data_IF_459028845749
#
_entry.id   IF_459028845749
#
_cell.length_a   1.000
_cell.length_b   1.000
_cell.length_c   1.000
_cell.angle_alpha   90.00
_cell.angle_beta   90.00
_cell.angle_gamma   90.00
#
_symmetry.space_group_name_H-M   'P 1'
#
loop_
_entity.id
_entity.type
_entity.pdbx_description
1 polymer ?
#
# COMPACT_ATOMS: atom_id res chain seq x y z
N UNK A 1 29.66 -33.78 -65.09
CA UNK A 1 31.05 -34.30 -63.94
C UNK A 1 30.83 -33.22 -62.70
N UNK A 2 31.36 -33.11 -61.17
CA UNK A 2 30.78 -32.15 -60.61
C UNK A 2 31.80 -31.45 -60.21
N UNK A 3 32.12 -29.99 -59.99
CA UNK A 3 31.16 -29.74 -58.71
C UNK A 3 32.24 -28.73 -57.94
N UNK A 4 31.83 -27.58 -57.13
CA UNK A 4 32.41 -27.50 -56.00
C UNK A 4 31.28 -26.12 -55.75
N UNK A 5 30.36 -26.27 -55.00
CA UNK A 5 30.06 -24.38 -54.51
C UNK A 5 30.72 -23.65 -53.64
N UNK A 6 31.10 -22.86 -53.48
CA UNK A 6 31.72 -21.69 -52.12
C UNK A 6 30.28 -20.92 -52.41
N UNK A 7 29.22 -20.64 -51.30
CA UNK A 7 28.57 -19.84 -50.76
C UNK A 7 29.54 -18.70 -49.84
N UNK A 8 29.16 -17.87 -49.68
CA UNK A 8 29.24 -16.89 -48.69
C UNK A 8 28.34 -15.67 -48.73
N UNK A 9 27.27 -16.43 -47.88
CA UNK A 9 26.37 -15.65 -47.08
C UNK A 9 26.32 -15.04 -45.75
N UNK A 10 26.78 -13.85 -45.36
CA UNK A 10 26.44 -13.46 -44.35
C UNK A 10 26.91 -11.84 -44.10
N UNK A 11 26.05 -10.77 -44.45
CA UNK A 11 25.99 -9.80 -44.26
C UNK A 11 24.07 -9.43 -43.39
N UNK A 12 24.03 -10.22 -42.56
CA UNK A 12 22.58 -9.65 -41.82
C UNK A 12 22.95 -9.98 -40.18
N UNK A 13 24.15 -10.08 -39.34
CA UNK A 13 24.70 -9.54 -38.12
C UNK A 13 24.51 -8.55 -37.31
N UNK A 14 25.64 -7.74 -38.36
CA UNK A 14 25.45 -6.68 -37.64
C UNK A 14 24.28 -5.55 -36.93
N UNK A 15 23.46 -5.51 -37.19
CA UNK A 15 22.33 -4.55 -36.93
C UNK A 15 21.65 -4.80 -35.69
N UNK A 16 21.51 -6.24 -34.98
CA UNK A 16 20.98 -6.67 -33.64
C UNK A 16 21.78 -6.38 -32.65
N UNK A 17 22.96 -6.22 -32.57
CA UNK A 17 23.54 -5.99 -31.24
C UNK A 17 23.46 -4.64 -31.23
N UNK A 18 23.00 -4.07 -31.67
CA UNK A 18 23.00 -2.45 -31.35
C UNK A 18 21.49 -2.04 -30.98
N UNK A 19 20.80 -2.94 -30.55
CA UNK A 19 19.46 -2.41 -30.14
C UNK A 19 19.08 -3.11 -28.23
N UNK A 20 19.90 -3.91 -28.17
CA UNK A 20 19.73 -5.12 -27.10
C UNK A 20 20.55 -4.30 -26.25
N UNK A 21 21.35 -3.34 -26.51
CA UNK A 21 22.40 -2.53 -25.10
C UNK A 21 21.85 -1.20 -25.03
N UNK A 22 20.30 -0.18 -25.21
CA UNK A 22 19.95 0.61 -24.73
C UNK A 22 18.69 0.20 -23.48
N UNK A 23 18.77 -1.02 -23.16
CA UNK A 23 17.75 -1.81 -21.80
C UNK A 23 18.25 -1.96 -20.93
N UNK A 24 19.39 -1.50 -20.45
CA UNK A 24 20.49 -1.56 -19.34
C UNK A 24 21.09 -0.57 -18.77
N UNK A 25 20.82 0.76 -18.54
CA UNK A 25 21.06 1.92 -18.19
C UNK A 25 19.54 2.66 -17.77
N UNK A 26 18.50 2.40 -17.47
CA UNK A 26 17.90 3.24 -16.58
C UNK A 26 18.57 3.49 -15.42
N UNK A 27 19.34 4.42 -15.44
CA UNK A 27 19.77 4.98 -14.04
C UNK A 27 19.87 3.97 -12.39
N UNK A 28 20.21 3.61 -11.92
CA UNK A 28 20.40 3.95 -10.51
C UNK A 28 20.90 4.92 -10.36
N UNK A 29 19.77 6.05 -9.92
CA UNK A 29 20.14 7.43 -9.41
C UNK A 29 19.11 8.09 -9.53
N UNK A 30 17.86 7.38 -9.01
CA UNK A 30 16.85 8.25 -8.92
C UNK A 30 17.35 9.30 -7.42
N UNK A 31 17.77 10.46 -7.63
CA UNK A 31 17.28 11.45 -6.32
C UNK A 31 15.77 11.09 -5.94
N UNK A 32 15.64 11.37 -4.61
CA UNK A 32 14.49 11.52 -4.24
C UNK A 32 13.33 12.60 -4.71
N UNK A 33 13.11 12.63 -5.97
CA UNK A 33 12.49 13.68 -6.72
C UNK A 33 11.27 12.92 -6.14
N UNK A 34 10.33 14.17 -5.78
CA UNK A 34 9.09 13.88 -5.41
C UNK A 34 8.17 13.00 -6.05
N UNK A 35 7.53 11.97 -5.66
CA UNK A 35 7.11 11.13 -6.57
C UNK A 35 5.89 10.76 -6.18
N UNK A 36 4.79 11.45 -7.74
CA UNK A 36 3.59 11.67 -7.46
C UNK A 36 2.27 10.97 -7.07
N UNK A 37 1.65 11.19 -6.33
CA UNK A 37 0.52 9.89 -5.84
C UNK A 37 0.15 9.01 -7.18
N UNK A 38 -0.31 9.74 -8.41
CA UNK A 38 -0.56 9.04 -9.67
C UNK A 38 0.90 7.86 -9.94
N UNK A 39 2.20 8.50 -10.09
CA UNK A 39 2.98 7.26 -10.16
C UNK A 39 3.22 6.35 -8.80
N UNK A 40 2.98 6.68 -7.82
CA UNK A 40 2.54 5.44 -6.86
C UNK A 40 1.83 4.52 -6.72
N UNK A 41 0.32 5.09 -7.39
CA UNK A 41 -0.68 4.03 -7.90
C UNK A 41 -0.40 3.05 -9.45
N UNK A 42 0.23 3.82 -10.27
CA UNK A 42 0.76 3.30 -11.40
C UNK A 42 1.42 2.05 -11.22
N UNK A 43 2.52 2.46 -10.07
CA UNK A 43 3.61 1.41 -9.58
C UNK A 43 3.18 0.59 -9.14
N UNK A 44 2.09 0.17 -8.19
CA UNK A 44 0.83 -0.64 -7.47
C UNK A 44 0.85 -1.68 -8.47
N UNK A 45 -0.25 -1.13 -9.71
CA UNK A 45 -0.92 -1.72 -9.94
C UNK A 45 -0.05 -2.62 -11.15
N UNK A 46 0.82 -2.03 -11.73
CA UNK A 46 1.73 -2.69 -12.38
C UNK A 46 2.74 -4.01 -11.77
N UNK A 47 2.75 -3.75 -10.34
CA UNK A 47 3.25 -5.07 -9.25
C UNK A 47 2.41 -5.63 -9.34
N UNK A 48 0.94 -5.34 -8.80
CA UNK A 48 -0.31 -6.32 -9.38
C UNK A 48 -0.29 -6.82 -10.30
N UNK A 49 -0.10 -6.89 -11.58
CA UNK A 49 -0.63 -6.96 -12.62
C UNK A 49 0.62 -8.22 -12.99
N UNK A 50 1.84 -7.96 -12.94
CA UNK A 50 2.86 -9.05 -13.39
C UNK A 50 3.73 -9.82 -12.73
N UNK A 51 3.52 -9.15 -10.61
CA UNK A 51 4.34 -10.18 -9.89
C UNK A 51 2.62 -10.85 -9.06
N UNK A 52 2.77 -11.97 -9.23
CA UNK A 52 1.70 -13.24 -8.52
C UNK A 52 1.93 -12.68 -7.36
N UNK A 53 3.41 -12.63 -6.90
CA UNK A 53 3.44 -12.71 -5.02
C UNK A 53 3.94 -11.37 -4.81
N UNK A 54 3.16 -10.25 -5.03
CA UNK A 54 3.31 -8.86 -4.83
C UNK A 54 1.71 -8.55 -3.93
N UNK A 55 2.37 -8.49 -2.44
CA UNK A 55 0.90 -8.82 -1.26
C UNK A 55 1.46 -7.08 -0.69
N UNK A 56 0.99 -7.03 0.10
CA UNK A 56 0.74 -6.12 1.64
C UNK A 56 2.18 -6.26 2.25
N UNK A 57 2.47 -7.20 2.22
CA UNK A 57 4.10 -6.97 2.97
C UNK A 57 5.48 -6.94 2.25
N UNK A 58 5.22 -6.99 0.61
CA UNK A 58 5.80 -7.03 -0.29
C UNK A 58 5.82 -5.37 -0.73
N UNK A 59 4.38 -4.58 -0.58
CA UNK A 59 4.49 -3.24 -0.77
C UNK A 59 4.78 -2.38 0.58
N UNK A 60 4.66 -3.15 1.68
CA UNK A 60 5.15 -2.06 2.76
C UNK A 60 6.67 -1.89 3.25
N UNK A 61 7.03 -2.85 2.33
CA UNK A 61 9.28 -2.72 2.34
C UNK A 61 9.82 -2.05 1.08
N UNK A 62 8.50 -1.33 0.46
CA UNK A 62 9.15 -0.53 -0.74
C UNK A 62 9.48 0.75 -0.03
N UNK A 63 10.39 1.60 -1.06
CA UNK A 63 10.70 2.89 -0.59
C UNK A 63 9.20 3.71 -1.29
N UNK A 64 8.78 3.38 -2.11
CA UNK A 64 7.65 3.90 -2.66
C UNK A 64 6.48 4.12 -1.99
N UNK A 65 6.22 3.34 -0.87
CA UNK A 65 5.00 3.09 0.03
C UNK A 65 5.40 4.68 0.93
N UNK A 66 6.73 4.37 1.39
CA UNK A 66 7.00 5.16 2.59
C UNK A 66 7.09 7.03 1.80
N UNK A 67 7.39 7.24 0.79
CA UNK A 67 7.34 8.74 0.51
C UNK A 67 5.80 8.96 -0.22
N UNK A 68 4.63 7.88 -0.19
CA UNK A 68 3.59 7.71 -0.40
C UNK A 68 2.57 8.19 1.01
N UNK A 69 3.30 7.31 2.18
CA UNK A 69 2.35 7.92 3.47
C UNK A 69 2.90 9.36 4.10
N UNK A 70 4.24 9.50 3.98
CA UNK A 70 4.73 10.93 4.74
C UNK A 70 4.22 11.76 4.22
N UNK A 71 4.15 11.83 2.89
CA UNK A 71 3.04 12.78 1.65
C UNK A 71 1.69 12.90 2.44
N UNK A 72 0.68 11.91 2.58
CA UNK A 72 -0.78 11.67 2.74
C UNK A 72 -1.22 11.59 4.06
N UNK A 73 -0.09 11.34 4.84
CA UNK A 73 -0.54 11.53 6.59
C UNK A 73 -0.23 12.52 6.91
N UNK A 74 -0.78 13.77 7.06
CA UNK A 74 -0.76 15.01 7.90
C UNK A 74 -1.07 14.86 9.40
N UNK A 75 -1.42 13.73 10.35
CA UNK A 75 -1.69 14.10 11.68
C UNK A 75 -0.53 13.22 12.44
N UNK A 76 0.12 14.48 13.24
CA UNK A 76 1.37 13.85 13.61
C UNK A 76 1.12 13.78 15.17
N UNK A 77 0.21 14.74 15.29
CA UNK A 77 -0.23 14.32 16.81
C UNK A 77 0.22 12.58 17.30
N UNK A 78 1.07 12.42 18.59
CA UNK A 78 0.88 11.33 19.37
C UNK A 78 -0.50 10.71 19.45
N UNK A 79 -0.55 9.56 19.53
CA UNK A 79 -1.24 8.62 19.44
C UNK A 79 -1.25 7.84 20.38
N UNK A 80 -1.73 7.00 21.66
CA UNK A 80 -1.71 5.53 22.45
C UNK A 80 -2.67 4.92 21.68
N UNK A 81 -1.93 3.66 21.08
CA UNK A 81 -2.83 2.69 20.40
C UNK A 81 -2.63 1.44 20.90
N UNK A 82 -2.12 0.92 22.55
CA UNK A 82 -1.33 0.06 22.49
C UNK A 82 -0.41 -0.90 22.07
N UNK A 83 0.22 -0.12 20.96
CA UNK A 83 1.11 -0.74 20.13
C UNK A 83 2.62 -0.74 20.27
N UNK A 84 2.74 0.09 21.42
CA UNK A 84 4.07 0.09 21.68
C UNK A 84 4.50 0.17 23.99
N UNK A 85 5.85 0.91 24.09
CA UNK A 85 5.47 0.60 25.46
C UNK A 85 4.50 1.42 25.65
N UNK A 86 4.24 1.10 27.24
CA UNK A 86 3.53 2.11 28.16
C UNK A 86 3.71 3.54 28.50
N UNK A 87 2.85 3.88 27.96
CA UNK A 87 2.67 5.86 28.16
C UNK A 87 3.64 6.12 26.61
N UNK A 88 4.34 5.06 25.67
CA UNK A 88 5.02 5.73 24.55
C UNK A 88 4.06 5.75 23.47
N UNK A 89 3.33 6.85 23.31
CA UNK A 89 2.43 7.61 22.32
C UNK A 89 3.42 8.17 20.67
N UNK A 90 2.94 7.55 19.74
CA UNK A 90 3.15 7.71 18.56
C UNK A 90 2.27 8.62 17.40
N UNK A 91 2.80 8.63 16.18
CA UNK A 91 2.14 9.36 15.29
C UNK A 91 1.27 8.27 14.87
N UNK A 92 0.54 8.69 13.78
CA UNK A 92 -0.99 7.43 12.76
C UNK A 92 0.30 7.01 11.91
N UNK A 93 1.01 7.40 11.43
CA UNK A 93 1.99 6.83 10.44
C UNK A 93 2.38 5.53 10.98
N UNK A 94 3.24 6.00 12.19
CA UNK A 94 3.68 4.69 13.23
C UNK A 94 3.07 3.43 13.25
N UNK A 95 2.15 3.68 13.75
CA UNK A 95 1.02 2.61 14.17
C UNK A 95 0.53 2.24 12.76
N UNK A 96 0.23 2.56 12.18
CA UNK A 96 -0.35 1.97 10.68
C UNK A 96 0.83 1.18 10.44
N UNK A 97 2.08 1.61 10.23
CA UNK A 97 3.50 0.73 9.52
C UNK A 97 3.35 -0.96 10.33
N UNK A 98 2.93 -0.31 11.82
CA UNK A 98 3.26 -1.73 12.35
C UNK A 98 2.19 -2.11 12.32
N UNK A 99 0.45 -2.27 12.30
CA UNK A 99 -0.49 -3.18 11.68
C UNK A 99 -0.39 -3.73 10.42
N UNK A 100 0.37 -3.27 8.90
CA UNK A 100 0.78 -3.49 7.96
C UNK A 100 2.01 -4.30 8.02
N UNK A 101 2.59 -4.10 8.77
CA UNK A 101 4.25 -4.68 9.00
C UNK A 101 4.13 -7.03 9.08
N UNK A 102 2.81 -7.42 9.54
CA UNK A 102 2.56 -8.86 10.07
C UNK A 102 2.28 -9.49 8.67
N UNK A 103 1.07 -10.56 8.96
CA UNK A 103 0.50 -11.15 7.96
C UNK A 103 0.18 -10.75 7.18
N UNK A 104 0.08 -10.52 5.36
CA UNK A 104 -0.74 -9.57 4.54
C UNK A 104 -1.55 -10.34 4.44
N UNK A 105 -2.27 -9.06 3.53
CA UNK A 105 -3.52 -9.79 2.35
C UNK A 105 -2.75 -9.58 1.28
N UNK A 106 -3.88 -10.05 -0.16
CA UNK A 106 -3.46 -9.85 -1.27
C UNK A 106 -3.70 -7.97 -1.61
N UNK A 107 -3.58 -7.50 -2.73
CA UNK A 107 -3.73 -6.36 -2.82
C UNK A 107 -4.93 -6.57 -3.59
N UNK A 108 -5.83 -5.69 -3.58
CA UNK A 108 -6.90 -5.65 -4.00
C UNK A 108 -7.18 -4.58 -4.74
N UNK A 109 -7.51 -4.94 -6.21
CA UNK A 109 -7.66 -3.86 -7.45
C UNK A 109 -9.29 -3.94 -7.98
N UNK A 110 -10.36 -2.75 -7.76
CA UNK A 110 -11.48 -2.85 -8.04
C UNK A 110 -11.42 -1.90 -9.18
N UNK A 111 -12.21 -1.67 -9.95
CA UNK A 111 -12.66 -1.13 -11.03
C UNK A 111 -11.93 0.11 -11.58
N UNK A 112 -10.56 -0.23 -11.64
CA UNK A 112 -9.35 -0.05 -12.20
C UNK A 112 -8.96 1.31 -11.52
N UNK A 113 -9.60 1.80 -10.76
CA UNK A 113 -9.33 2.92 -9.83
C UNK A 113 -9.16 2.55 -8.07
N UNK A 114 -9.53 1.90 -7.71
CA UNK A 114 -9.81 1.57 -6.54
C UNK A 114 -8.50 0.88 -6.18
N UNK A 115 -7.47 1.16 -5.13
CA UNK A 115 -6.59 -0.18 -4.37
C UNK A 115 -6.58 -0.35 -3.11
N UNK A 116 -7.15 -1.78 -2.60
CA UNK A 116 -7.00 -1.41 -0.90
C UNK A 116 -6.45 -2.53 -0.57
N UNK A 117 -5.64 -2.14 0.35
CA UNK A 117 -4.65 -3.08 1.04
C UNK A 117 -4.21 -3.07 2.44
N UNK A 118 -4.43 -4.69 3.00
CA UNK A 118 -4.39 -4.98 4.51
C UNK A 118 -3.47 -5.68 4.70
N UNK A 119 -3.27 -5.70 6.13
CA UNK A 119 -2.17 -6.63 7.16
C UNK A 119 -2.64 -6.70 8.15
N UNK A 120 -2.25 -7.57 8.81
CA UNK A 120 -2.09 -6.99 10.74
C UNK A 120 -0.90 -7.40 11.22
N UNK A 121 -1.13 -6.68 12.61
CA UNK A 121 0.40 -7.11 13.73
C UNK A 121 0.92 -7.75 13.52
N UNK A 122 2.35 -7.93 13.18
CA UNK A 122 3.15 -9.06 13.35
C UNK A 122 3.11 -9.54 15.17
N UNK A 123 2.78 -10.85 15.60
CA UNK A 123 2.48 -11.59 16.96
C UNK A 123 0.97 -11.09 17.39
N UNK A 124 0.42 -9.78 16.72
CA UNK A 124 -0.80 -9.43 17.50
C UNK A 124 -1.98 -9.33 16.30
N UNK A 125 -2.44 -10.48 15.82
CA UNK A 125 -3.25 -10.50 14.19
C UNK A 125 -5.01 -10.00 14.55
N UNK A 126 -5.11 -9.59 16.04
CA UNK A 126 -6.03 -8.79 16.15
C UNK A 126 -6.25 -7.28 15.75
N UNK A 127 -4.94 -6.98 16.37
CA UNK A 127 -4.41 -5.58 15.63
C UNK A 127 -4.50 -5.82 14.62
N UNK A 128 -5.12 -4.65 13.39
CA UNK A 128 -4.53 -4.73 11.83
C UNK A 128 -5.46 -3.36 11.16
N UNK A 129 -4.43 -3.00 10.23
CA UNK A 129 -5.09 -2.04 9.25
C UNK A 129 -5.49 -2.27 7.84
N UNK A 130 -5.61 -1.25 7.53
CA UNK A 130 -5.48 -1.35 5.76
C UNK A 130 -5.17 0.11 5.60
N UNK A 131 -5.16 0.50 4.02
CA UNK A 131 -5.37 1.63 3.16
C UNK A 131 -5.80 1.46 2.37
N UNK A 132 -7.03 2.16 2.01
CA UNK A 132 -8.02 2.67 1.42
C UNK A 132 -7.59 3.72 0.30
N UNK A 133 -7.36 3.79 -1.36
CA UNK A 133 -7.25 4.48 -2.38
C UNK A 133 -8.41 4.68 -3.68
N UNK A 134 -8.93 5.92 -3.57
CA UNK A 134 -9.48 5.79 -5.18
C UNK A 134 -8.12 7.18 -6.07
N UNK A 135 -7.69 6.19 -6.78
CA UNK A 135 -7.05 6.67 -7.37
C UNK A 135 -7.15 7.71 -8.54
N UNK A 136 -8.41 7.58 -8.83
CA UNK A 136 -9.46 8.35 -10.20
C UNK A 136 -9.61 9.80 -9.45
N UNK A 137 -9.76 9.89 -8.33
CA UNK A 137 -10.26 11.00 -7.84
C UNK A 137 -8.94 11.58 -6.55
N UNK A 138 -7.75 10.63 -6.33
CA UNK A 138 -6.36 11.04 -5.76
C UNK A 138 -7.06 11.34 -4.26
N UNK A 139 -7.63 10.41 -3.89
CA UNK A 139 -8.24 10.49 -2.43
C UNK A 139 -8.02 9.04 -1.36
N UNK A 140 -7.25 8.99 -0.51
CA UNK A 140 -7.31 8.05 0.42
C UNK A 140 -7.70 8.48 1.89
N UNK A 141 -7.88 6.71 2.17
CA UNK A 141 -8.30 6.73 3.32
C UNK A 141 -7.64 5.40 4.30
N UNK A 142 -7.00 6.14 5.29
CA UNK A 142 -5.98 4.97 6.51
C UNK A 142 -7.08 4.47 7.48
N UNK A 143 -6.76 3.22 7.75
CA UNK A 143 -7.26 2.69 8.86
C UNK A 143 -6.33 1.91 9.72
N UNK A 144 -7.21 1.90 10.94
CA UNK A 144 -6.43 0.82 11.90
C UNK A 144 -7.26 0.32 13.20
N UNK A 145 -7.67 -1.13 13.28
CA UNK A 145 -7.84 -1.28 14.27
C UNK A 145 -7.39 -1.64 16.03
N UNK A 146 -7.59 -0.81 17.00
CA UNK A 146 -6.54 -1.08 17.70
C UNK A 146 -7.66 -1.73 19.35
N UNK A 147 -6.95 -1.90 20.41
CA UNK A 147 -7.92 -1.85 21.65
C UNK A 147 -7.63 -1.08 22.07
N UNK A 148 -6.90 -0.04 22.08
CA UNK A 148 -6.96 1.42 22.93
C UNK A 148 -7.03 2.35 22.02
N UNK A 149 -6.96 3.28 22.50
CA UNK A 149 -7.29 4.51 21.97
C UNK A 149 -7.11 6.18 23.07
N UNK A 150 -5.71 6.00 23.19
CA UNK A 150 -5.24 7.93 24.00
C UNK A 150 -5.14 7.79 25.27
N UNK A 151 -5.70 6.27 25.93
CA UNK A 151 -5.82 5.50 27.20
C UNK A 151 -5.16 4.32 27.33
N UNK A 152 -4.55 3.66 28.57
CA UNK A 152 -4.22 2.83 28.97
C UNK A 152 -5.02 1.48 29.10
N UNK A 153 -6.26 1.90 29.13
CA UNK A 153 -7.62 1.45 29.31
C UNK A 153 -7.75 0.25 28.28
N UNK A 154 -7.50 -1.05 28.19
CA UNK A 154 -8.56 -1.82 27.25
C UNK A 154 -9.67 -1.56 26.82
N UNK A 155 -10.15 -2.08 25.73
CA UNK A 155 -11.19 -1.44 25.30
C UNK A 155 -11.78 -3.03 24.40
N UNK A 156 -12.22 -4.46 24.91
CA UNK A 156 -12.79 -5.30 24.18
C UNK A 156 -13.58 -5.13 22.77
N UNK A 157 -14.54 -4.30 22.42
CA UNK A 157 -15.11 -3.85 21.72
C UNK A 157 -14.07 -3.39 20.08
N UNK A 158 -13.17 -2.74 20.83
CA UNK A 158 -12.39 -2.00 19.58
C UNK A 158 -12.14 -0.94 19.14
N UNK A 159 -11.44 -0.51 18.94
CA UNK A 159 -11.34 0.88 17.97
C UNK A 159 -11.21 0.90 16.78
N UNK A 160 -11.47 1.42 15.86
CA UNK A 160 -11.42 1.41 14.18
C UNK A 160 -11.25 3.37 14.11
N UNK A 161 -9.97 3.47 14.13
CA UNK A 161 -9.23 4.77 13.97
C UNK A 161 -9.12 4.89 12.60
N UNK A 162 -9.57 6.16 12.06
CA UNK A 162 -9.55 6.46 10.57
C UNK A 162 -8.82 7.87 10.48
N UNK A 163 -7.69 7.65 9.24
CA UNK A 163 -7.23 9.01 9.34
C UNK A 163 -7.21 9.50 7.68
N UNK A 164 -7.51 10.42 7.38
CA UNK A 164 -8.02 10.99 6.01
C UNK A 164 -7.97 12.29 6.14
N UNK A 165 -7.02 13.22 4.71
CA UNK A 165 -7.63 14.54 4.44
C UNK A 165 -8.42 14.98 3.80
N UNK A 166 -9.28 14.02 3.19
CA UNK A 166 -10.05 13.92 1.99
C UNK A 166 -11.86 14.24 2.46
N UNK A 167 -11.70 13.55 3.58
CA UNK A 167 -13.10 13.66 3.87
C UNK A 167 -13.25 14.34 5.54
N UNK A 168 -14.60 14.75 5.65
CA UNK A 168 -14.64 15.74 6.88
C UNK A 168 -14.90 14.80 8.00
N UNK A 169 -15.65 13.51 7.90
CA UNK A 169 -16.19 12.05 8.92
C UNK A 169 -16.84 11.07 8.09
N UNK A 170 -16.87 10.19 8.68
CA UNK A 170 -17.33 8.62 7.96
C UNK A 170 -18.27 8.80 7.14
N UNK A 171 -19.22 9.95 7.78
CA UNK A 171 -20.41 9.97 6.70
C UNK A 171 -20.33 10.30 5.53
N UNK A 172 -18.99 11.36 5.08
CA UNK A 172 -19.17 11.71 3.72
C UNK A 172 -17.99 10.89 3.06
N UNK A 173 -17.24 10.04 3.70
CA UNK A 173 -16.66 8.57 2.77
C UNK A 173 -18.02 8.30 1.89
N UNK A 174 -16.90 8.08 0.74
CA UNK A 174 -17.75 7.29 -0.82
C UNK A 174 -18.31 5.91 -0.51
N UNK A 175 -19.70 5.95 -1.08
CA UNK A 175 -20.09 4.51 -0.51
C UNK A 175 -19.33 3.42 -1.14
N UNK A 176 -18.41 3.65 -2.31
CA UNK A 176 -17.79 2.30 -2.60
C UNK A 176 -16.77 1.74 -1.67
N UNK A 177 -16.22 2.99 -0.61
CA UNK A 177 -15.14 2.85 0.45
C UNK A 177 -16.05 1.91 1.94
N UNK A 178 -17.27 2.70 2.18
CA UNK A 178 -17.97 1.92 3.42
C UNK A 178 -18.53 0.51 2.70
N UNK A 179 -18.31 0.18 1.68
CA UNK A 179 -19.14 -0.87 1.06
C UNK A 179 -17.69 -2.09 1.10
N UNK A 180 -16.63 -1.50 0.76
CA UNK A 180 -15.19 -2.47 1.04
C UNK A 180 -15.00 -2.06 2.32
N UNK A 181 -14.66 -1.69 3.28
CA UNK A 181 -14.77 -1.67 4.85
C UNK A 181 -15.69 -3.14 5.20
N UNK A 182 -17.40 -2.48 5.00
CA UNK A 182 -18.00 -4.18 5.44
C UNK A 182 -17.50 -5.10 5.13
N UNK A 183 -16.93 -5.22 4.00
CA UNK A 183 -16.68 -6.51 3.02
C UNK A 183 -15.04 -7.07 3.70
N UNK A 184 -14.62 -6.54 4.28
CA UNK A 184 -13.40 -6.56 4.61
C UNK A 184 -13.10 -6.79 6.23
N UNK A 185 -14.22 -6.36 7.08
CA UNK A 185 -14.62 -6.37 8.05
C UNK A 185 -15.45 -8.03 8.17
N UNK A 186 -16.27 -8.61 7.23
CA UNK A 186 -16.69 -9.39 7.03
C UNK A 186 -15.51 -10.55 7.15
N UNK A 187 -14.52 -10.21 6.53
CA UNK A 187 -13.35 -11.42 5.75
C UNK A 187 -12.72 -11.84 6.96
N UNK A 188 -12.57 -10.16 7.99
CA UNK A 188 -11.61 -10.30 9.19
C UNK A 188 -12.20 -11.28 10.38
N UNK A 189 -13.68 -11.23 10.58
CA UNK A 189 -14.46 -11.44 11.17
C UNK A 189 -14.55 -10.37 12.50
N UNK A 190 -14.24 -9.23 11.89
CA UNK A 190 -14.78 -8.16 12.96
C UNK A 190 -16.01 -7.33 13.66
N UNK A 191 -15.78 -7.68 14.53
CA UNK A 191 -16.87 -7.08 15.19
C UNK A 191 -17.60 -5.61 15.07
N UNK A 192 -18.65 -5.04 15.16
CA UNK A 192 -19.00 -3.72 15.47
C UNK A 192 -17.82 -2.88 16.73
N UNK A 193 -16.84 -1.59 16.30
CA UNK A 193 -15.78 -1.03 16.70
C UNK A 193 -16.68 0.13 16.81
N UNK A 194 -16.49 0.98 17.68
CA UNK A 194 -16.38 2.58 17.65
C UNK A 194 -15.28 3.17 16.66
N UNK A 195 -16.01 3.92 16.00
CA UNK A 195 -15.43 4.61 14.57
C UNK A 195 -15.12 5.83 15.17
N UNK A 196 -13.09 6.07 15.40
CA UNK A 196 -12.56 7.47 15.72
C UNK A 196 -12.15 7.98 14.68
N UNK A 197 -12.52 9.33 13.98
CA UNK A 197 -11.96 9.90 12.92
C UNK A 197 -10.93 11.11 13.32
N UNK A 198 -10.10 10.51 13.02
CA UNK A 198 -8.57 12.02 12.94
C UNK A 198 -9.02 12.61 12.44
N UNK A 199 -7.96 13.91 12.49
CA UNK A 199 -8.12 15.10 11.60
C UNK A 199 -6.84 16.29 11.77
#
# INVERSE_FOLDING_TARGET
>A
MGGQQVRIIAASQFLIFSLTLMMTLVSKNGSAGSQSNLEFYDWVRHNVETNQYFNTNRLIWSDEIDVFLDRNITHHDPLYLGMTGENDAQNFEYHLRSVLGGAPDDIDITDQSTIFFSACRSHSCDEKGFVWIDSARDRQIFGIVSFFFNSDFFNREGYLVIHTDDYSSFEETPGSFKNRLNDWRKEKKLEPMSIVFLK
#
